data_IF_934174617900
#
_entry.id   IF_934174617900
#
_cell.length_a   1.000
_cell.length_b   1.000
_cell.length_c   1.000
_cell.angle_alpha   90.00
_cell.angle_beta   90.00
_cell.angle_gamma   90.00
#
_symmetry.space_group_name_H-M   'P 1'
#
loop_
_entity.id
_entity.type
_entity.pdbx_description
1 polymer ?
#
# COMPACT_ATOMS: atom_id res chain seq x y z
N UNK A 1 -1.63 -13.95 47.05
CA UNK A 1 -0.56 -12.91 46.08
C UNK A 1 -0.08 -14.17 45.15
N UNK A 2 -0.54 -14.18 44.36
CA UNK A 2 0.38 -15.88 43.24
C UNK A 2 1.14 -14.28 42.44
N UNK A 3 2.27 -14.54 42.35
CA UNK A 3 3.45 -14.12 41.99
C UNK A 3 2.99 -14.79 40.23
N UNK A 4 2.20 -13.86 39.62
CA UNK A 4 2.49 -14.28 37.79
C UNK A 4 4.05 -14.59 37.65
N UNK A 5 4.67 -15.69 37.60
CA UNK A 5 5.94 -16.15 37.06
C UNK A 5 5.72 -15.57 35.26
N UNK A 6 6.28 -14.41 34.92
CA UNK A 6 6.35 -14.16 33.85
C UNK A 6 7.56 -14.97 32.91
N UNK A 7 6.50 -16.60 32.32
CA UNK A 7 7.46 -16.74 31.41
C UNK A 7 8.19 -16.17 30.75
N UNK A 8 9.24 -16.25 30.47
CA UNK A 8 9.87 -15.56 29.09
C UNK A 8 9.44 -16.38 27.84
N UNK A 9 8.58 -16.18 27.02
CA UNK A 9 8.28 -17.12 25.88
C UNK A 9 9.24 -17.04 24.95
N UNK A 10 10.33 -18.40 25.38
CA UNK A 10 11.54 -18.28 24.16
C UNK A 10 11.32 -18.36 22.07
N UNK A 11 11.35 -17.48 21.77
CA UNK A 11 11.63 -17.43 20.73
C UNK A 11 12.44 -17.88 19.84
N UNK A 12 11.83 -18.36 18.54
CA UNK A 12 13.07 -19.05 17.91
C UNK A 12 13.78 -18.50 17.26
N UNK A 13 15.25 -18.84 17.03
CA UNK A 13 16.18 -17.90 16.25
C UNK A 13 16.01 -17.35 14.90
N UNK A 14 14.95 -18.00 14.56
CA UNK A 14 14.63 -17.22 13.33
C UNK A 14 13.61 -16.38 13.52
N UNK A 15 12.79 -16.40 14.11
CA UNK A 15 11.52 -15.41 14.64
C UNK A 15 12.54 -14.08 15.31
N UNK A 16 13.44 -14.43 16.01
CA UNK A 16 14.80 -13.56 16.49
C UNK A 16 15.20 -12.26 15.02
N UNK A 17 15.96 -13.38 14.43
CA UNK A 17 16.36 -12.75 13.05
C UNK A 17 15.73 -11.80 12.62
N UNK A 18 14.27 -12.61 12.11
CA UNK A 18 13.02 -11.58 11.30
C UNK A 18 12.73 -9.99 12.11
N UNK A 19 12.87 -10.36 13.35
CA UNK A 19 12.12 -8.90 14.60
C UNK A 19 13.76 -8.44 14.28
N UNK A 20 14.40 -8.55 14.26
CA UNK A 20 16.19 -7.58 14.46
C UNK A 20 16.40 -7.12 13.24
N UNK A 21 15.80 -7.84 12.25
CA UNK A 21 16.30 -7.31 10.88
C UNK A 21 16.60 -5.81 10.36
N UNK A 22 18.06 -5.10 9.99
CA UNK A 22 18.18 -3.96 9.83
C UNK A 22 17.99 -3.48 8.16
N UNK A 23 17.77 -4.00 7.48
CA UNK A 23 17.45 -4.09 6.09
C UNK A 23 15.86 -5.20 5.33
N UNK A 24 15.44 -4.68 4.80
CA UNK A 24 14.68 -5.52 3.92
C UNK A 24 14.76 -6.64 3.39
N UNK A 25 16.04 -6.59 2.50
CA UNK A 25 16.59 -7.92 1.97
C UNK A 25 16.94 -9.13 3.26
N UNK A 26 17.22 -8.43 4.24
CA UNK A 26 17.76 -9.87 5.51
C UNK A 26 15.99 -10.17 6.36
N UNK A 27 15.23 -8.89 6.38
CA UNK A 27 13.99 -9.59 7.26
C UNK A 27 12.90 -10.21 5.55
N UNK A 28 12.84 -10.25 4.84
CA UNK A 28 12.76 -10.84 3.54
C UNK A 28 13.08 -12.60 3.60
N UNK A 29 14.53 -12.33 3.94
CA UNK A 29 15.19 -13.92 3.29
C UNK A 29 14.61 -14.72 5.24
N UNK A 30 14.72 -13.59 6.16
CA UNK A 30 14.49 -14.44 7.71
C UNK A 30 12.92 -14.86 7.75
N UNK A 31 11.86 -14.15 6.67
CA UNK A 31 10.61 -13.88 6.62
C UNK A 31 10.72 -15.53 5.96
N UNK A 32 11.00 -15.81 4.87
CA UNK A 32 11.12 -16.99 4.02
C UNK A 32 11.34 -18.13 5.27
N UNK A 33 12.08 -18.02 5.78
CA UNK A 33 12.77 -18.96 6.66
C UNK A 33 12.26 -19.27 7.62
N UNK A 34 11.71 -18.53 8.17
CA UNK A 34 10.77 -18.48 9.49
C UNK A 34 9.40 -19.11 8.97
N UNK A 35 9.07 -19.35 7.81
CA UNK A 35 7.90 -20.19 7.07
C UNK A 35 6.75 -19.70 8.13
N UNK A 36 5.62 -20.74 8.72
CA UNK A 36 4.53 -20.51 9.59
C UNK A 36 5.13 -20.57 10.89
N UNK A 37 4.61 -19.46 11.86
CA UNK A 37 5.33 -19.71 13.23
C UNK A 37 4.36 -20.46 14.06
N UNK A 38 5.15 -20.83 14.96
CA UNK A 38 4.94 -21.66 16.30
C UNK A 38 4.24 -21.40 17.09
N UNK A 39 3.63 -22.05 17.42
CA UNK A 39 2.49 -21.27 18.92
C UNK A 39 3.22 -20.31 19.79
N UNK A 40 4.39 -20.80 20.27
CA UNK A 40 5.51 -19.57 21.11
C UNK A 40 5.98 -18.54 20.75
N UNK A 41 6.47 -18.86 19.00
CA UNK A 41 6.58 -17.44 17.84
C UNK A 41 5.40 -16.59 18.13
N UNK A 42 4.30 -16.88 17.79
CA UNK A 42 2.87 -15.98 17.52
C UNK A 42 2.33 -15.62 19.19
N UNK A 43 2.81 -16.25 20.11
CA UNK A 43 2.59 -15.62 21.35
C UNK A 43 3.41 -13.73 21.61
N UNK A 44 4.84 -14.60 21.08
CA UNK A 44 5.52 -13.49 21.11
C UNK A 44 5.30 -12.11 20.40
N UNK A 45 4.83 -12.86 19.04
CA UNK A 45 4.40 -11.56 17.90
C UNK A 45 3.58 -11.25 18.49
N UNK A 46 2.28 -11.39 19.18
CA UNK A 46 1.26 -10.70 19.93
C UNK A 46 1.97 -10.16 20.90
N UNK A 47 2.76 -10.35 21.92
CA UNK A 47 2.97 -9.54 22.70
C UNK A 47 3.99 -8.21 22.01
N UNK A 48 4.74 -8.60 20.85
CA UNK A 48 5.50 -7.14 20.25
C UNK A 48 4.47 -6.53 20.15
N UNK A 49 3.20 -6.91 18.98
CA UNK A 49 2.08 -5.96 18.73
C UNK A 49 1.61 -5.43 19.92
N UNK A 50 1.05 -5.92 20.92
CA UNK A 50 0.41 -5.25 22.06
C UNK A 50 1.17 -4.21 22.60
N UNK A 51 2.73 -4.90 22.69
CA UNK A 51 3.55 -3.42 23.74
C UNK A 51 4.05 -2.23 23.07
N UNK A 52 4.21 -2.81 21.64
CA UNK A 52 4.51 -1.51 20.05
C UNK A 52 5.62 -0.56 20.57
N UNK A 53 7.09 -1.45 21.88
CA UNK A 53 8.01 -0.97 22.54
C UNK A 53 9.18 -0.52 21.54
N UNK A 54 8.93 -1.73 20.60
CA UNK A 54 10.12 -1.79 19.60
C UNK A 54 9.76 -1.11 18.02
N UNK A 55 9.77 -0.23 17.43
CA UNK A 55 9.85 0.47 16.46
C UNK A 55 9.86 -0.61 14.88
N UNK A 56 11.07 -1.33 15.08
CA UNK A 56 12.17 -1.94 14.11
C UNK A 56 11.01 -3.47 14.28
N UNK A 57 10.70 -4.28 15.40
CA UNK A 57 10.25 -5.23 15.39
C UNK A 57 8.90 -4.98 14.55
N UNK A 58 8.31 -4.28 15.29
CA UNK A 58 6.74 -3.63 15.00
C UNK A 58 6.64 -3.53 13.12
N UNK A 59 7.70 -2.64 12.75
CA UNK A 59 7.79 -2.65 11.09
C UNK A 59 8.02 -3.66 10.31
N UNK A 60 8.72 -4.50 10.71
CA UNK A 60 9.58 -5.82 10.27
C UNK A 60 7.65 -6.86 10.19
N UNK A 61 7.14 -6.34 11.15
CA UNK A 61 5.77 -7.15 11.01
C UNK A 61 4.76 -6.48 10.71
N UNK A 62 4.43 -5.19 10.26
CA UNK A 62 3.75 -4.03 9.59
C UNK A 62 3.57 -4.86 8.07
N UNK A 63 5.07 -4.80 7.80
CA UNK A 63 5.59 -5.20 6.13
C UNK A 63 4.76 -6.63 6.09
N UNK A 64 4.50 -7.67 7.10
CA UNK A 64 3.96 -8.43 6.85
C UNK A 64 2.84 -9.79 7.69
N UNK A 65 1.67 -8.63 7.33
CA UNK A 65 0.48 -8.50 8.24
C UNK A 65 0.03 -10.17 8.52
N UNK A 66 0.31 -10.88 7.55
CA UNK A 66 -0.03 -12.34 7.43
C UNK A 66 0.06 -13.06 8.67
N UNK A 67 1.72 -12.43 9.19
CA UNK A 67 2.34 -13.30 10.55
C UNK A 67 1.35 -12.86 11.62
N UNK A 68 0.19 -11.84 11.58
CA UNK A 68 -0.97 -11.82 12.88
C UNK A 68 -1.75 -12.24 12.35
N UNK A 69 -2.43 -12.25 13.93
CA UNK A 69 -3.55 -13.08 13.80
C UNK A 69 -4.52 -12.42 12.91
N UNK A 70 -5.67 -12.88 12.52
CA UNK A 70 -6.34 -12.37 11.39
C UNK A 70 -6.95 -11.04 11.95
N UNK A 71 -7.81 -11.22 12.97
CA UNK A 71 -8.44 -10.11 13.81
C UNK A 71 -7.24 -8.57 14.18
N UNK A 72 -6.44 -9.04 14.31
CA UNK A 72 -5.40 -8.15 14.60
C UNK A 72 -4.79 -7.29 13.28
N UNK A 73 -4.79 -7.74 12.62
CA UNK A 73 -4.02 -7.28 11.26
C UNK A 73 -4.98 -5.98 10.86
N UNK A 74 -6.00 -5.73 10.65
CA UNK A 74 -6.00 -4.53 10.47
C UNK A 74 -6.48 -3.68 11.08
N UNK A 75 -6.29 -3.62 12.43
CA UNK A 75 -6.19 -2.69 13.63
C UNK A 75 -4.51 -2.27 13.74
N UNK A 76 -3.55 -3.33 14.01
CA UNK A 76 -2.29 -3.33 13.23
C UNK A 76 -1.98 -2.18 12.65
N UNK A 77 -2.48 -2.68 11.68
CA UNK A 77 -2.28 -1.48 10.34
C UNK A 77 -2.32 -0.16 10.73
N UNK A 78 -3.77 -0.11 10.61
CA UNK A 78 -4.73 1.43 11.14
C UNK A 78 -3.79 1.84 12.08
N UNK A 79 -3.23 1.21 13.43
CA UNK A 79 -2.26 1.80 14.41
C UNK A 79 -1.24 2.31 13.74
N UNK A 80 -0.28 1.57 13.05
CA UNK A 80 1.06 1.94 12.48
C UNK A 80 0.77 3.04 11.63
N UNK A 81 -0.46 3.26 10.97
CA UNK A 81 -0.87 4.58 9.84
C UNK A 81 -0.80 5.94 11.08
N UNK A 82 -1.19 5.61 12.06
CA UNK A 82 -1.81 6.89 13.19
C UNK A 82 -0.24 7.69 13.96
N UNK A 83 0.73 6.39 13.30
CA UNK A 83 1.70 7.27 13.80
C UNK A 83 2.47 8.12 13.59
N UNK A 84 2.31 9.41 13.38
CA UNK A 84 2.47 10.94 12.95
C UNK A 84 3.76 11.17 12.95
N UNK A 85 4.75 10.48 14.56
CA UNK A 85 6.06 10.87 14.53
C UNK A 85 6.98 9.50 13.92
N UNK A 86 6.30 8.59 13.79
CA UNK A 86 7.15 7.52 13.33
C UNK A 86 6.89 7.36 11.49
N UNK A 87 7.61 7.84 10.68
CA UNK A 87 7.31 7.39 9.11
C UNK A 87 7.88 6.32 8.82
N UNK A 88 8.65 5.63 9.98
CA UNK A 88 9.09 4.04 9.00
C UNK A 88 7.68 2.87 9.29
N UNK A 89 7.08 3.54 10.35
CA UNK A 89 6.00 2.91 11.04
C UNK A 89 4.46 2.56 10.32
N UNK A 90 4.66 3.99 9.67
CA UNK A 90 3.76 4.38 8.72
C UNK A 90 4.04 3.66 7.03
N UNK A 91 4.99 3.91 7.04
CA UNK A 91 5.66 3.29 5.43
C UNK A 91 5.21 1.91 5.54
N UNK A 92 5.83 1.01 7.00
CA UNK A 92 5.31 -0.70 6.74
C UNK A 92 3.95 -0.65 6.81
N UNK A 93 2.94 0.20 7.52
CA UNK A 93 1.94 0.01 7.52
C UNK A 93 0.76 0.22 6.02
N UNK A 94 1.35 1.19 5.66
CA UNK A 94 0.92 1.50 3.81
C UNK A 94 1.22 0.20 2.89
N UNK A 95 2.65 -0.57 2.88
CA UNK A 95 2.95 -1.87 2.55
C UNK A 95 2.31 -2.89 2.81
N UNK A 96 2.12 -2.56 4.25
CA UNK A 96 1.50 -4.22 4.91
C UNK A 96 -0.31 -4.13 4.40
N UNK A 97 -0.89 -3.03 4.16
CA UNK A 97 -2.39 -2.78 3.23
C UNK A 97 -2.53 -3.74 1.88
N UNK A 98 -1.13 -3.74 1.22
CA UNK A 98 -1.17 -4.39 0.10
C UNK A 98 -1.36 -6.07 0.42
N UNK A 99 -0.79 -6.55 1.50
CA UNK A 99 -1.53 -7.80 1.77
C UNK A 99 -2.19 -8.24 2.59
N UNK A 100 -3.04 -7.47 2.70
CA UNK A 100 -4.50 -7.77 3.38
C UNK A 100 -5.46 -7.65 2.15
N UNK A 101 -6.47 -9.15 2.88
CA UNK A 101 -7.97 -9.28 2.10
C UNK A 101 -8.66 -7.81 2.01
N UNK A 102 -8.64 -6.73 1.14
CA UNK A 102 -9.99 -5.84 1.35
C UNK A 102 -11.17 -6.13 1.43
N UNK A 103 -11.59 -7.19 0.71
CA UNK A 103 -13.13 -7.86 0.67
C UNK A 103 -13.71 -8.37 1.64
N UNK A 104 -12.77 -8.70 2.42
CA UNK A 104 -13.28 -9.47 3.79
C UNK A 104 -13.20 -8.23 5.11
N UNK A 105 -12.59 -7.18 4.72
CA UNK A 105 -12.95 -5.75 5.91
C UNK A 105 -13.81 -5.72 6.23
N UNK A 106 -14.80 -5.33 7.51
CA UNK A 106 -15.56 -4.61 7.69
C UNK A 106 -15.91 -2.85 7.11
N UNK A 107 -17.24 -2.60 6.81
CA UNK A 107 -16.91 -1.01 6.30
C UNK A 107 -16.23 0.03 6.91
N UNK A 108 -16.45 0.27 8.29
CA UNK A 108 -15.63 0.93 8.84
C UNK A 108 -14.28 0.79 8.56
N UNK A 109 -13.73 -0.07 8.53
CA UNK A 109 -12.22 -0.28 8.89
C UNK A 109 -11.80 -0.17 7.34
N UNK A 110 -12.32 -0.91 6.25
CA UNK A 110 -11.76 -0.36 5.07
C UNK A 110 -12.12 1.49 4.81
N UNK A 111 -13.24 1.99 5.13
CA UNK A 111 -13.47 3.41 4.97
C UNK A 111 -11.90 4.31 6.02
N UNK A 112 -11.46 3.54 7.25
CA UNK A 112 -10.74 4.29 7.76
C UNK A 112 -9.07 4.27 7.01
N UNK A 113 -9.51 2.88 6.60
CA UNK A 113 -7.53 2.63 6.01
C UNK A 113 -7.83 3.40 4.66
N UNK A 114 -9.36 3.71 3.97
CA UNK A 114 -9.18 4.40 2.82
C UNK A 114 -8.46 5.87 2.94
N UNK A 115 -9.13 6.29 4.14
CA UNK A 115 -8.91 7.65 4.45
C UNK A 115 -7.67 7.97 4.58
N UNK A 116 -6.64 7.21 5.62
CA UNK A 116 -5.56 7.25 5.83
C UNK A 116 -4.89 7.83 5.01
N UNK A 117 -5.02 6.56 4.14
CA UNK A 117 -3.91 6.19 2.92
C UNK A 117 -3.81 7.63 1.95
N UNK A 118 -5.50 8.28 1.68
CA UNK A 118 -5.79 9.28 1.17
C UNK A 118 -4.92 10.74 1.67
N UNK A 119 -4.83 10.45 3.00
CA UNK A 119 -4.33 11.64 3.82
C UNK A 119 -2.66 11.65 3.64
N UNK A 120 -2.09 10.31 3.79
CA UNK A 120 -0.58 9.73 3.35
C UNK A 120 -0.11 10.35 1.73
N UNK A 121 -1.46 10.37 0.79
CA UNK A 121 -1.17 10.50 -0.72
C UNK A 121 -1.02 12.26 -1.15
N UNK A 122 -1.84 12.79 -0.08
CA UNK A 122 -1.94 14.26 0.05
C UNK A 122 -0.73 15.14 0.63
N UNK A 123 -0.69 14.59 1.71
CA UNK A 123 0.45 14.94 2.79
C UNK A 123 2.17 14.77 3.22
N UNK A 124 1.34 13.31 2.44
CA UNK A 124 3.08 12.33 2.89
C UNK A 124 4.58 12.75 2.46
N UNK A 125 5.70 12.82 2.30
CA UNK A 125 6.84 12.85 1.89
C UNK A 125 6.44 12.03 0.09
N UNK A 126 7.27 12.23 0.02
CA UNK A 126 7.29 11.76 -1.71
C UNK A 126 7.29 9.75 -1.59
N UNK A 127 7.71 9.65 -0.94
CA UNK A 127 8.32 8.01 -0.76
C UNK A 127 6.44 7.08 -0.19
N UNK A 128 6.58 8.44 0.88
CA UNK A 128 5.07 7.48 0.99
C UNK A 128 3.67 7.97 0.48
N UNK A 129 3.79 8.91 -0.07
CA UNK A 129 2.43 9.29 -1.01
C UNK A 129 2.48 8.41 -2.05
N UNK A 130 3.42 8.06 -2.54
CA UNK A 130 3.81 7.22 -3.60
C UNK A 130 3.47 5.78 -3.57
N UNK A 131 3.98 5.31 -2.40
CA UNK A 131 3.40 3.87 -1.61
C UNK A 131 1.78 3.80 -1.49
N UNK A 132 1.44 4.93 -0.65
CA UNK A 132 0.15 5.12 -0.67
C UNK A 132 -0.68 4.92 -1.67
N UNK A 133 -0.02 5.83 -2.65
CA UNK A 133 -1.17 5.71 -4.01
C UNK A 133 -1.69 4.17 -4.48
N UNK A 134 -0.33 3.39 -4.54
CA UNK A 134 -0.53 1.97 -4.41
C UNK A 134 -1.15 1.47 -4.11
N UNK A 135 -1.16 1.47 -2.57
CA UNK A 135 -1.97 0.42 -1.11
C UNK A 135 -3.81 1.08 -1.08
N UNK A 136 -4.04 2.25 -1.54
CA UNK A 136 -5.24 2.78 -2.14
C UNK A 136 -6.30 1.92 -2.84
N UNK A 137 -5.33 1.46 -4.14
CA UNK A 137 -5.90 0.89 -5.26
C UNK A 137 -7.09 -0.32 -5.11
N UNK A 138 -7.14 -1.18 -3.95
CA UNK A 138 -7.85 -2.14 -3.68
C UNK A 138 -9.50 -1.51 -3.09
N UNK A 139 -8.81 -0.17 -2.52
CA UNK A 139 -10.13 0.11 -1.18
C UNK A 139 -10.96 1.57 -2.53
N UNK A 140 -10.42 2.00 -3.35
CA UNK A 140 -11.32 3.07 -4.22
C UNK A 140 -12.14 2.53 -4.33
N UNK A 141 -13.07 3.36 -5.03
CA UNK A 141 -14.89 2.90 -5.52
C UNK A 141 -14.95 4.19 -6.46
N UNK A 142 -16.35 3.68 -7.33
CA UNK A 142 -16.29 4.64 -8.01
C UNK A 142 -16.72 6.37 -7.76
N UNK A 143 -17.56 6.52 -6.43
CA UNK A 143 -17.62 7.90 -5.86
C UNK A 143 -15.91 8.78 -5.52
N UNK A 144 -14.94 8.39 -5.74
CA UNK A 144 -13.58 8.79 -5.00
C UNK A 144 -13.12 9.10 -6.58
N UNK A 145 -14.11 9.34 -7.58
CA UNK A 145 -13.23 10.04 -9.11
C UNK A 145 -12.63 11.26 -8.82
N UNK A 146 -13.21 12.08 -7.91
CA UNK A 146 -12.87 13.68 -7.71
C UNK A 146 -11.03 13.81 -7.37
N UNK A 147 -11.48 12.99 -6.25
CA UNK A 147 -9.72 12.68 -5.27
C UNK A 147 -9.07 11.85 -6.49
N UNK A 148 -8.96 11.30 -7.63
CA UNK A 148 -8.09 10.49 -8.65
C UNK A 148 -8.08 11.71 -9.54
N UNK A 149 -8.92 12.49 -9.98
CA UNK A 149 -8.81 13.49 -10.96
C UNK A 149 -8.32 14.64 -10.00
N UNK A 150 -7.83 14.55 -8.84
CA UNK A 150 -6.93 15.69 -8.17
C UNK A 150 -5.61 15.41 -8.13
N UNK A 151 -5.48 13.80 -8.00
CA UNK A 151 -4.13 13.60 -8.39
C UNK A 151 -3.35 13.19 -9.42
N UNK A 152 -4.12 13.91 -10.28
CA UNK A 152 -3.36 13.91 -12.10
C UNK A 152 -2.92 14.52 -11.85
N UNK A 153 -3.19 15.92 -11.17
CA UNK A 153 -2.66 17.36 -11.31
C UNK A 153 -1.51 17.23 -10.23
N UNK A 154 -0.82 16.17 -9.82
CA UNK A 154 0.34 16.56 -9.08
C UNK A 154 1.62 16.39 -9.29
N UNK A 155 2.66 17.28 -9.20
CA UNK A 155 3.98 17.39 -10.34
C UNK A 155 4.62 16.12 -10.05
N UNK A 156 4.66 15.52 -9.30
CA UNK A 156 4.93 13.80 -9.42
C UNK A 156 4.43 12.75 -9.95
N UNK A 157 5.18 12.35 -11.38
CA UNK A 157 5.39 11.18 -12.83
C UNK A 157 4.51 10.69 -11.90
N UNK A 158 4.61 9.76 -11.02
CA UNK A 158 4.65 8.23 -10.50
C UNK A 158 3.36 8.37 -9.86
N UNK A 159 2.62 9.55 -8.85
CA UNK A 159 1.67 9.78 -8.18
C UNK A 159 0.50 10.09 -9.92
N UNK A 160 0.67 11.23 -10.42
CA UNK A 160 -0.16 10.76 -11.72
C UNK A 160 -0.19 9.46 -12.22
N UNK A 161 0.66 9.16 -12.32
CA UNK A 161 0.84 7.51 -13.46
C UNK A 161 -0.34 6.81 -12.28
N UNK A 162 0.05 6.29 -11.38
CA UNK A 162 -0.94 5.79 -10.47
C UNK A 162 -2.24 5.98 -10.40
N UNK A 163 -2.77 7.30 -10.05
CA UNK A 163 -3.83 8.01 -10.10
C UNK A 163 -4.51 7.56 -11.41
N UNK A 164 -3.84 7.59 -13.04
CA UNK A 164 -4.23 7.26 -14.41
C UNK A 164 -4.87 5.48 -13.58
N UNK A 165 -3.61 4.70 -13.46
CA UNK A 165 -3.92 3.29 -13.15
C UNK A 165 -5.02 3.11 -12.16
N UNK A 166 -5.69 3.56 -11.63
CA UNK A 166 -6.69 4.15 -10.90
C UNK A 166 -8.15 4.07 -11.24
N UNK A 167 -7.86 4.92 -12.22
CA UNK A 167 -8.82 5.22 -12.36
C UNK A 167 -9.72 4.40 -13.74
N UNK A 168 -8.23 3.73 -14.63
CA UNK A 168 -8.81 2.89 -15.62
C UNK A 168 -8.85 1.84 -14.86
N UNK A 169 -8.78 1.51 -13.50
CA UNK A 169 -9.32 0.33 -12.58
C UNK A 169 -10.64 0.16 -12.03
N UNK A 170 -10.81 1.57 -11.73
CA UNK A 170 -11.91 1.79 -11.21
C UNK A 170 -13.21 1.37 -12.76
N UNK A 171 -13.41 2.35 -13.70
CA UNK A 171 -14.41 2.54 -14.65
C UNK A 171 -13.73 1.89 -16.02
N UNK A 172 -12.57 0.93 -16.04
CA UNK A 172 -12.50 0.89 -17.53
C UNK A 172 -11.70 1.87 -18.22
N UNK A 173 -11.21 1.94 -19.20
CA UNK A 173 -10.46 1.90 -20.10
C UNK A 173 -10.66 3.17 -20.40
N UNK A 174 -12.35 3.07 -21.31
CA UNK A 174 -13.15 3.96 -21.91
C UNK A 174 -13.80 4.80 -21.03
N UNK A 175 -14.54 4.31 -19.79
CA UNK A 175 -14.34 5.59 -19.01
C UNK A 175 -13.74 6.20 -18.36
N UNK A 176 -12.80 6.33 -18.11
CA UNK A 176 -10.91 6.99 -17.67
C UNK A 176 -10.87 7.72 -18.82
N UNK A 177 -10.89 7.74 -20.03
CA UNK A 177 -10.58 8.47 -20.99
C UNK A 177 -11.74 9.55 -21.39
N UNK A 178 -13.22 9.38 -20.95
CA UNK A 178 -14.48 10.10 -21.02
C UNK A 178 -13.80 11.15 -20.12
N UNK A 179 -14.27 10.48 -18.54
CA UNK A 179 -13.93 11.36 -17.64
C UNK A 179 -12.65 12.13 -17.30
N UNK A 180 -11.50 11.81 -18.24
CA UNK A 180 -10.03 12.42 -17.90
C UNK A 180 -10.20 13.78 -19.11
N UNK A 181 -11.26 13.36 -20.19
CA UNK A 181 -11.43 14.61 -20.91
C UNK A 181 -12.71 15.62 -20.83
N UNK A 182 -13.32 15.47 -20.34
CA UNK A 182 -14.55 16.17 -18.92
C UNK A 182 -13.86 16.69 -18.16
N UNK A 183 -13.03 16.47 -17.44
CA UNK A 183 -11.93 16.96 -16.70
C UNK A 183 -11.40 18.17 -16.97
N UNK A 184 -10.93 17.74 -18.22
CA UNK A 184 -9.93 18.57 -19.15
C UNK A 184 -10.79 19.87 -19.76
N UNK A 185 -12.06 19.43 -20.00
CA UNK A 185 -12.90 20.87 -20.36
C UNK A 185 -13.36 21.41 -19.81
N UNK A 186 -13.23 21.16 -18.37
CA UNK A 186 -13.91 22.04 -16.97
C UNK A 186 -13.22 22.22 -16.29
N UNK A 187 -11.94 22.21 -16.51
CA UNK A 187 -10.31 23.09 -16.29
C UNK A 187 -10.00 22.05 -14.72
N UNK A 188 -10.86 20.71 -14.70
CA UNK A 188 -10.42 20.10 -12.96
C UNK A 188 -8.86 19.85 -13.31
N UNK A 189 -8.73 19.29 -14.12
CA UNK A 189 -7.44 18.89 -14.17
C UNK A 189 -6.59 20.06 -15.78
N UNK A 190 -5.29 20.13 -15.39
CA UNK A 190 -4.19 21.15 -16.68
C UNK A 190 -3.74 20.21 -17.40
N UNK A 191 -3.52 21.16 -18.51
CA UNK A 191 -2.76 20.45 -19.84
C UNK A 191 -1.67 19.68 -19.92
N UNK A 192 -0.95 19.88 -19.11
CA UNK A 192 0.05 18.79 -18.65
C UNK A 192 -0.36 17.70 -18.00
N UNK A 193 -1.61 17.62 -17.29
CA UNK A 193 -1.90 16.35 -16.79
C UNK A 193 -2.63 15.69 -17.57
N UNK A 194 -3.40 16.27 -18.76
CA UNK A 194 -4.36 16.00 -20.02
C UNK A 194 -3.53 15.40 -20.68
N UNK A 195 -2.10 16.13 -21.37
CA UNK A 195 -1.19 15.75 -22.31
C UNK A 195 -0.54 14.63 -21.77
N UNK A 196 0.02 14.34 -20.53
CA UNK A 196 0.47 13.19 -19.93
C UNK A 196 -0.91 11.64 -20.13
N UNK A 197 -1.51 11.80 -19.82
CA UNK A 197 -2.72 10.62 -19.77
C UNK A 197 -3.01 10.33 -21.44
N UNK A 198 -3.34 11.16 -22.29
CA UNK A 198 -3.46 11.10 -23.99
C UNK A 198 -1.88 10.22 -24.46
N UNK A 199 -0.88 10.27 -23.70
CA UNK A 199 0.26 9.81 -24.12
C UNK A 199 0.33 8.03 -23.49
N UNK A 200 -0.34 7.79 -22.44
CA UNK A 200 -0.60 6.62 -22.01
C UNK A 200 -1.29 6.16 -22.69
N UNK A 201 -2.38 6.40 -22.98
CA UNK A 201 -3.79 6.26 -23.78
C UNK A 201 -3.31 5.34 -25.54
N UNK A 202 -2.57 6.50 -25.88
CA UNK A 202 -1.80 6.65 -27.43
C UNK A 202 -1.19 5.06 -27.09
N UNK A 203 -0.21 4.52 -26.30
CA UNK A 203 0.50 4.03 -26.00
C UNK A 203 -0.83 2.04 -26.19
N UNK A 204 -1.88 2.42 -25.14
CA UNK A 204 -2.46 1.09 -25.24
C UNK A 204 -3.13 1.18 -26.50
N UNK A 205 -3.42 2.18 -27.31
CA UNK A 205 -4.44 1.75 -29.15
C UNK A 205 -3.30 1.43 -29.62
N UNK A 206 -2.32 1.98 -29.57
CA UNK A 206 -0.94 1.30 -30.26
C UNK A 206 -1.00 -0.08 -30.44
N UNK A 207 -0.86 -0.97 -29.15
CA UNK A 207 -0.74 -2.21 -29.13
C UNK A 207 -1.65 -2.81 -29.55
N UNK A 208 -3.22 -2.38 -29.08
CA UNK A 208 -4.58 -2.62 -29.72
C UNK A 208 -4.86 -2.77 -31.28
N UNK A 209 -4.10 -1.71 -32.03
CA UNK A 209 -4.04 -1.72 -33.04
C UNK A 209 -3.01 -2.94 -33.77
N UNK A 210 -2.28 -3.13 -33.09
CA UNK A 210 -1.04 -4.43 -33.52
C UNK A 210 -1.84 -5.96 -33.69
N UNK A 211 -2.99 -5.84 -32.87
CA UNK A 211 -3.90 -6.69 -32.70
C UNK A 211 -4.34 -7.35 -31.68
N UNK A 212 -3.95 -7.14 -30.56
CA UNK A 212 -3.31 -7.62 -29.05
C UNK A 212 -5.08 -7.01 -28.76
N UNK A 213 -5.45 -8.28 -27.76
CA UNK A 213 -6.88 -7.42 -27.28
C UNK A 213 -6.88 -7.05 -26.03
N UNK A 214 -7.36 -5.82 -25.82
CA UNK A 214 -7.53 -4.84 -24.51
C UNK A 214 -6.77 -5.08 -23.58
N UNK A 215 -7.22 -6.38 -22.96
CA UNK A 215 -6.90 -6.81 -21.79
C UNK A 215 -5.03 -7.24 -21.75
N UNK A 216 -5.08 -8.31 -22.85
CA UNK A 216 -3.56 -8.16 -22.83
C UNK A 216 -2.68 -6.86 -23.23
N UNK A 217 -3.21 -5.88 -23.87
CA UNK A 217 -2.60 -4.50 -24.58
C UNK A 217 -2.20 -3.87 -22.71
N UNK A 218 -3.68 -4.04 -22.03
CA UNK A 218 -3.41 -2.93 -21.07
C UNK A 218 -2.36 -3.53 -20.00
N UNK A 219 -2.36 -5.14 -19.63
CA UNK A 219 -0.77 -5.65 -18.88
C UNK A 219 0.48 -5.65 -19.93
N UNK A 220 0.62 -5.11 -20.83
CA UNK A 220 1.53 -4.75 -21.30
C UNK A 220 1.95 -3.39 -22.14
N UNK A 221 1.01 -2.30 -21.46
CA UNK A 221 1.62 -0.86 -21.76
C UNK A 221 1.60 -0.63 -20.27
N UNK A 222 1.93 0.93 -19.98
CA UNK A 222 2.20 1.75 -18.50
C UNK A 222 1.09 1.53 -17.46
N UNK A 223 -0.28 1.64 -18.44
CA UNK A 223 -1.31 1.04 -17.42
C UNK A 223 -2.03 0.03 -17.22
N UNK A 224 -1.11 -1.11 -17.29
CA UNK A 224 -1.40 -2.20 -16.62
C UNK A 224 -1.37 -2.26 -15.16
N UNK A 225 0.40 -1.87 -14.79
CA UNK A 225 0.30 -1.98 -13.23
C UNK A 225 0.68 -0.19 -12.34
N UNK A 226 0.21 0.24 -11.39
CA UNK A 226 0.61 1.08 -10.53
C UNK A 226 2.62 0.87 -10.70
N UNK A 227 3.15 2.38 -10.54
CA UNK A 227 4.44 2.42 -10.33
C UNK A 227 4.47 2.37 -9.07
N UNK A 228 5.98 1.35 -8.69
CA UNK A 228 6.48 1.39 -7.13
C UNK A 228 7.22 1.99 -6.72
N UNK A 229 7.47 3.18 -5.78
CA UNK A 229 8.42 3.86 -5.33
C UNK A 229 9.58 2.71 -4.45
N UNK A 230 10.61 3.53 -4.46
CA UNK A 230 11.75 2.47 -3.63
C UNK A 230 11.02 2.65 -2.08
N UNK A 231 11.51 1.35 -1.14
CA UNK A 231 11.34 1.47 0.01
C UNK A 231 12.43 1.52 0.60
N UNK A 232 12.83 2.78 1.43
CA UNK A 232 14.36 3.01 2.16
C UNK A 232 14.35 1.57 3.68
N UNK A 233 15.22 1.50 3.66
CA UNK A 233 15.67 0.32 4.68
C UNK A 233 15.46 1.27 6.22
N UNK A 234 15.13 0.34 7.33
CA UNK A 234 15.42 0.81 8.39
C UNK A 234 16.45 2.35 9.01
N UNK A 235 16.63 3.27 9.32
CA UNK A 235 17.40 4.20 9.66
C UNK A 235 17.25 4.98 11.23
N UNK A 236 18.01 4.59 11.98
CA UNK A 236 18.31 4.44 13.56
C UNK A 236 17.95 6.09 13.54
#
# INVERSE_FOLDING_TARGET
METRSSTLVAISTVLHSFLSAENRSTAVDARIALGNPDPDDRAAIASIMNRWDDSKAVANLLFHPELLATEDQVKSLIRGLEQDEDAYLRLAAIVGVQDINVQNLESADRTKLKTLLISEIQEGSQVLAARASVSVLELLQPEDVEQLLDQLNKPDDLLRHNALVALVKVFGVQQALDLIYQAACSGAIDDSSRTYSERCFAELSELCEGGLPISQALLMSSLGAPSLAYIPDYLD
#
